data_IF_596256475098
#
_entry.id   IF_596256475098
#
_cell.length_a   1.000
_cell.length_b   1.000
_cell.length_c   1.000
_cell.angle_alpha   90.00
_cell.angle_beta   90.00
_cell.angle_gamma   90.00
#
_symmetry.space_group_name_H-M   'P 1'
#
loop_
_entity.id
_entity.type
_entity.pdbx_description
1 polymer ?
#
# COMPACT_ATOMS: atom_id res chain seq x y z
N UNK A 1 -0.17 14.32 12.12
CA UNK A 1 0.85 14.91 13.07
C UNK A 1 1.98 13.60 13.87
N UNK A 2 0.99 12.61 14.38
CA UNK A 2 1.34 11.49 15.68
C UNK A 2 2.85 10.53 15.12
N UNK A 3 2.95 10.37 13.81
CA UNK A 3 4.20 9.73 13.48
C UNK A 3 5.41 10.88 13.69
N UNK A 4 5.23 12.28 13.17
CA UNK A 4 6.41 13.41 12.80
C UNK A 4 6.14 13.94 14.70
N UNK A 5 5.99 13.57 15.54
CA UNK A 5 5.68 13.88 17.00
C UNK A 5 6.55 12.93 17.65
N UNK A 6 7.04 11.80 17.29
CA UNK A 6 8.07 10.69 17.45
C UNK A 6 9.25 10.82 17.26
N UNK A 7 9.57 12.25 15.94
CA UNK A 7 10.44 12.64 15.51
C UNK A 7 11.60 13.49 16.16
N UNK A 8 12.66 13.54 16.66
CA UNK A 8 13.63 14.70 16.60
C UNK A 8 13.55 15.60 15.34
N UNK A 9 13.88 16.74 15.86
CA UNK A 9 14.73 17.99 14.72
C UNK A 9 15.27 16.67 13.68
N UNK A 10 15.16 17.42 12.03
CA UNK A 10 16.21 16.28 11.10
C UNK A 10 15.68 15.20 11.33
N UNK A 11 14.82 14.73 12.18
CA UNK A 11 14.56 12.71 12.04
C UNK A 11 14.10 12.75 10.53
N UNK A 12 14.92 11.29 10.44
CA UNK A 12 13.79 10.35 9.05
C UNK A 12 13.26 10.17 9.46
N UNK A 13 11.69 10.07 8.60
CA UNK A 13 10.62 9.04 8.19
C UNK A 13 10.79 8.00 7.18
N UNK A 14 10.86 6.28 7.01
CA UNK A 14 10.50 5.59 6.96
C UNK A 14 9.23 5.39 6.59
N UNK A 15 8.35 5.40 5.93
CA UNK A 15 6.84 4.96 5.80
C UNK A 15 6.51 3.67 4.71
N UNK A 16 6.16 2.69 4.87
CA UNK A 16 5.55 1.50 3.77
C UNK A 16 4.06 1.55 4.13
N UNK A 17 2.98 1.48 3.07
CA UNK A 17 2.07 1.12 3.12
C UNK A 17 1.57 0.80 1.57
N UNK A 18 0.38 0.03 1.79
CA UNK A 18 -0.67 -0.17 0.58
C UNK A 18 -0.72 0.70 -0.37
N UNK A 19 -0.17 0.92 -1.91
CA UNK A 19 -0.66 1.80 -2.34
C UNK A 19 -1.61 1.31 -3.91
N UNK A 20 -2.01 2.56 -4.63
CA UNK A 20 -2.75 1.81 -6.02
C UNK A 20 -1.67 2.78 -6.93
N UNK A 21 -2.35 2.33 -8.20
CA UNK A 21 -1.40 3.07 -9.44
C UNK A 21 -2.57 4.71 -9.65
N UNK A 22 -1.82 5.44 -9.84
CA UNK A 22 -2.48 7.16 -10.17
C UNK A 22 -1.92 8.16 -9.85
N UNK A 23 -2.53 9.00 -10.05
CA UNK A 23 -1.71 11.00 -9.63
C UNK A 23 -2.31 11.00 -8.02
N UNK A 24 -1.87 12.17 -7.99
CA UNK A 24 -1.76 12.57 -6.64
C UNK A 24 -3.39 13.24 -6.13
N UNK A 25 -3.92 12.59 -6.75
CA UNK A 25 -5.32 12.78 -6.35
C UNK A 25 -6.79 11.46 -6.37
N UNK A 26 -5.49 10.35 -6.85
CA UNK A 26 -6.37 9.00 -6.41
C UNK A 26 -5.77 8.54 -5.13
N UNK A 27 -6.81 8.01 -4.75
CA UNK A 27 -7.40 7.24 -3.36
C UNK A 27 -8.11 6.47 -3.35
N UNK A 28 -7.94 4.88 -3.43
CA UNK A 28 -8.85 4.00 -3.24
C UNK A 28 -9.34 4.06 -1.95
N UNK A 29 -10.62 3.97 -1.21
CA UNK A 29 -11.46 3.55 -0.29
C UNK A 29 -12.17 2.45 -0.46
N UNK A 30 -11.62 1.26 0.14
CA UNK A 30 -12.60 -0.16 -0.16
C UNK A 30 -13.67 -0.30 1.28
N UNK A 31 -14.39 -1.38 0.05
CA UNK A 31 -15.53 -1.67 0.69
C UNK A 31 -15.34 -2.53 2.34
N UNK A 32 -16.17 -3.08 2.50
CA UNK A 32 -16.36 -3.49 4.31
C UNK A 32 -14.56 -4.56 4.20
N UNK A 33 -14.06 -5.27 3.15
CA UNK A 33 -12.67 -5.69 2.75
C UNK A 33 -12.15 -5.94 1.69
N UNK A 34 -10.58 -5.39 2.27
CA UNK A 34 -9.59 -5.06 0.77
C UNK A 34 -8.89 -6.57 0.94
N UNK A 35 -8.97 -7.63 -0.11
CA UNK A 35 -8.30 -9.01 -0.11
C UNK A 35 -8.24 -9.62 1.37
N UNK A 36 -9.49 -9.70 1.93
CA UNK A 36 -9.62 -10.66 2.76
C UNK A 36 -9.67 -9.62 4.56
N UNK A 37 -8.48 -8.38 4.37
CA UNK A 37 -8.22 -7.43 5.65
C UNK A 37 -9.51 -6.92 5.81
N UNK A 38 -10.17 -6.47 6.87
CA UNK A 38 -11.29 -5.90 7.28
C UNK A 38 -10.45 -4.59 7.85
N UNK A 39 -11.36 -3.85 8.14
CA UNK A 39 -10.58 -2.03 8.44
C UNK A 39 -9.53 -1.77 7.93
N UNK A 40 -9.87 -2.01 6.84
CA UNK A 40 -8.38 -1.10 5.63
C UNK A 40 -9.71 0.19 5.01
N UNK A 41 -8.72 1.26 5.13
CA UNK A 41 -9.37 2.71 5.03
C UNK A 41 -8.79 3.02 3.68
N UNK A 42 -7.58 4.01 3.72
CA UNK A 42 -7.15 4.68 2.61
C UNK A 42 -6.01 3.87 2.26
N UNK A 43 -6.23 3.83 0.60
CA UNK A 43 -5.04 3.16 -0.07
C UNK A 43 -4.93 4.17 -1.19
N UNK A 44 -3.81 5.45 -0.86
CA UNK A 44 -3.48 6.13 -1.86
C UNK A 44 -2.78 5.82 -2.86
N UNK A 45 -2.37 6.34 -4.22
CA UNK A 45 -1.40 6.71 -4.72
C UNK A 45 0.51 6.80 -4.18
N UNK A 46 1.31 6.63 -4.34
CA UNK A 46 2.06 7.03 -3.77
C UNK A 46 2.92 8.72 -4.21
N UNK A 47 2.63 9.09 -5.74
CA UNK A 47 2.33 10.60 -5.47
C UNK A 47 0.98 11.59 -4.34
N UNK A 48 -0.05 10.66 -4.51
CA UNK A 48 -1.18 11.12 -3.10
C UNK A 48 -0.70 11.08 -1.85
N UNK A 49 -0.05 9.76 -1.68
CA UNK A 49 0.88 9.54 -0.19
C UNK A 49 2.10 10.65 0.11
N UNK A 50 2.92 10.77 -1.30
CA UNK A 50 3.62 12.29 -0.96
C UNK A 50 3.32 13.30 -0.71
N UNK A 51 2.19 13.74 -1.29
CA UNK A 51 1.61 14.96 -1.08
C UNK A 51 0.99 15.17 0.08
N UNK A 52 0.56 14.15 0.57
CA UNK A 52 0.02 14.22 2.19
C UNK A 52 1.12 14.46 3.36
N UNK A 53 2.47 13.42 3.22
CA UNK A 53 3.37 14.04 3.71
C UNK A 53 3.55 15.35 3.79
N UNK A 54 3.86 15.48 2.60
CA UNK A 54 4.05 17.42 2.46
C UNK A 54 3.19 18.60 3.23
N UNK A 55 2.02 17.98 3.26
CA UNK A 55 0.86 18.74 3.89
C UNK A 55 0.95 18.42 5.63
N UNK A 56 1.61 17.49 5.90
CA UNK A 56 1.78 17.03 7.22
C UNK A 56 3.15 17.76 7.89
N UNK A 57 4.02 18.59 6.64
CA UNK A 57 4.97 19.46 7.20
C UNK A 57 6.35 18.31 6.76
N UNK A 58 6.69 17.62 6.43
CA UNK A 58 7.33 16.54 5.96
C UNK A 58 8.35 17.42 4.81
N UNK A 59 9.30 17.78 4.75
CA UNK A 59 10.55 18.15 3.68
C UNK A 59 11.10 16.76 3.14
N UNK A 60 11.59 16.98 1.80
CA UNK A 60 12.32 16.22 1.14
C UNK A 60 11.88 14.48 1.06
N UNK A 61 9.88 14.54 0.72
CA UNK A 61 9.96 14.17 0.84
C UNK A 61 9.77 13.04 -0.31
N UNK A 62 10.38 11.71 -1.19
CA UNK A 62 11.28 10.99 -2.09
C UNK A 62 10.03 9.91 -1.83
N UNK A 63 9.90 9.15 -3.64
CA UNK A 63 9.75 7.98 -3.56
C UNK A 63 10.75 7.00 -3.61
N UNK A 64 10.44 5.94 -2.52
CA UNK A 64 11.79 5.52 -2.70
C UNK A 64 12.13 4.27 -3.39
N UNK A 65 10.65 3.25 -2.92
CA UNK A 65 10.04 2.23 -4.47
C UNK A 65 8.79 2.22 -4.37
N UNK A 66 8.23 1.31 -5.44
CA UNK A 66 7.42 1.08 -5.77
C UNK A 66 6.84 -0.36 -5.93
N UNK A 67 6.57 -1.18 -5.34
CA UNK A 67 6.77 -2.92 -5.73
C UNK A 67 5.77 -3.56 -5.99
N UNK A 68 5.06 -4.52 -6.58
CA UNK A 68 4.20 -5.43 -6.51
C UNK A 68 4.62 -6.06 -5.48
N UNK A 69 3.54 -6.83 -4.65
CA UNK A 69 3.69 -7.77 -3.47
C UNK A 69 3.86 -9.29 -4.17
N UNK A 70 4.53 -10.05 -4.46
CA UNK A 70 4.68 -11.21 -5.07
C UNK A 70 4.12 -12.58 -4.02
N UNK A 71 3.84 -13.67 -4.66
CA UNK A 71 3.52 -15.10 -4.36
C UNK A 71 4.77 -15.59 -3.54
N UNK A 72 6.19 -15.21 -4.06
CA UNK A 72 7.24 -15.66 -3.49
C UNK A 72 7.56 -14.66 -2.59
N UNK A 73 7.39 -13.33 -2.58
CA UNK A 73 7.61 -12.55 -0.97
C UNK A 73 6.49 -13.10 0.07
N UNK A 74 4.99 -12.80 -0.20
CA UNK A 74 4.37 -13.32 0.50
C UNK A 74 3.45 -14.85 0.20
N UNK A 75 3.62 -16.34 0.97
CA UNK A 75 3.41 -16.88 1.19
C UNK A 75 3.24 -18.04 2.23
N UNK A 76 2.44 -18.85 1.89
CA UNK A 76 2.09 -19.94 3.21
C UNK A 76 3.75 -20.65 3.38
N UNK A 77 3.97 -20.50 4.51
CA UNK A 77 5.00 -21.46 4.98
C UNK A 77 4.92 -23.15 6.01
N UNK A 78 5.70 -23.28 6.55
CA UNK A 78 5.94 -24.58 7.45
C UNK A 78 5.55 -23.46 8.88
N UNK A 79 6.09 -22.26 9.16
CA UNK A 79 5.71 -21.59 10.32
C UNK A 79 4.71 -20.63 10.34
N UNK A 80 3.37 -20.66 8.69
CA UNK A 80 2.35 -19.61 8.84
C UNK A 80 1.60 -20.51 7.79
N UNK A 81 0.84 -21.13 8.34
CA UNK A 81 0.06 -22.39 7.59
C UNK A 81 -1.65 -21.80 7.23
N UNK A 82 -2.31 -20.63 7.97
CA UNK A 82 -3.46 -20.12 7.52
C UNK A 82 -3.36 -19.71 5.88
N UNK A 83 -4.21 -19.07 5.22
CA UNK A 83 -4.56 -18.26 4.23
C UNK A 83 -3.14 -17.27 3.58
N UNK A 84 -3.12 -16.81 2.59
CA UNK A 84 -2.16 -15.97 2.59
C UNK A 84 -2.27 -15.24 0.86
N UNK A 85 -1.25 -14.59 0.48
CA UNK A 85 -1.75 -13.52 -0.68
C UNK A 85 -2.25 -14.11 -2.07
N UNK A 86 -1.87 -15.78 -2.41
CA UNK A 86 -2.68 -16.81 -3.37
C UNK A 86 -3.84 -17.14 -3.30
N UNK A 87 -4.05 -17.25 -2.09
CA UNK A 87 -5.83 -17.43 -1.82
C UNK A 87 -6.81 -16.46 -1.61
N UNK A 88 -5.86 -14.67 -1.54
CA UNK A 88 -6.92 -13.45 -1.94
C UNK A 88 -6.62 -12.92 -3.02
N UNK A 89 -5.72 -13.55 -4.08
CA UNK A 89 -5.43 -13.22 -5.28
C UNK A 89 -6.83 -14.00 -6.13
N UNK A 90 -7.39 -13.55 -7.03
CA UNK A 90 -8.56 -13.82 -8.27
C UNK A 90 -7.61 -14.57 -9.05
N UNK A 91 -8.19 -15.56 -9.34
CA UNK A 91 -7.53 -16.66 -10.15
C UNK A 91 -7.67 -16.45 -11.68
N UNK A 92 -9.18 -15.62 -12.00
CA UNK A 92 -9.05 -15.01 -13.15
C UNK A 92 -8.18 -13.76 -13.62
N UNK A 93 -7.60 -12.75 -12.68
CA UNK A 93 -7.38 -11.87 -13.34
C UNK A 93 -6.08 -11.52 -13.07
N UNK A 94 -4.79 -12.41 -14.33
CA UNK A 94 -3.57 -12.60 -14.25
C UNK A 94 -3.18 -11.59 -15.35
N UNK A 95 -4.10 -10.82 -16.24
CA UNK A 95 -4.23 -9.95 -17.29
C UNK A 95 -4.55 -8.83 -17.71
N UNK A 96 -5.54 -8.06 -17.04
CA UNK A 96 -6.11 -7.17 -17.54
C UNK A 96 -5.89 -6.30 -16.82
N UNK A 97 -5.34 -5.59 -17.31
CA UNK A 97 -4.65 -3.51 -16.97
C UNK A 97 -6.27 -3.09 -16.69
N UNK A 98 -6.68 -2.20 -16.37
CA UNK A 98 -7.58 -1.44 -15.69
C UNK A 98 -8.73 -1.27 -15.46
N UNK A 99 -9.33 -1.89 -15.42
CA UNK A 99 -11.17 -1.95 -14.85
C UNK A 99 -12.05 -2.85 -14.17
N UNK A 100 -11.42 -3.58 -12.96
CA UNK A 100 -11.89 -4.74 -12.04
C UNK A 100 -10.60 -4.38 -10.81
N UNK A 101 -10.52 -3.51 -9.92
CA UNK A 101 -9.83 -3.78 -9.02
C UNK A 101 -9.85 -4.82 -7.67
N UNK A 102 -9.21 -5.79 -7.58
CA UNK A 102 -7.70 -5.35 -7.56
C UNK A 102 -6.73 -6.60 -7.93
N UNK A 103 -5.72 -6.48 -8.91
CA UNK A 103 -4.30 -6.50 -8.10
C UNK A 103 -3.95 -4.48 -7.55
N UNK A 104 -3.34 -4.50 -6.83
CA UNK A 104 -2.07 -5.15 -6.60
C UNK A 104 -1.94 -4.34 -4.88
N UNK A 105 -0.89 -5.31 -3.95
CA UNK A 105 -0.59 -5.05 -2.89
C UNK A 105 0.60 -4.54 -3.79
N UNK A 106 0.70 -2.82 -3.51
CA UNK A 106 1.87 -1.74 -4.27
C UNK A 106 2.36 -1.68 -2.66
N UNK A 107 3.86 -2.20 -1.89
CA UNK A 107 4.36 -1.72 -0.80
C UNK A 107 5.41 -0.22 -1.76
N UNK A 108 5.55 0.58 -0.93
CA UNK A 108 5.77 2.08 -0.86
C UNK A 108 7.11 2.19 0.22
#
# INVERSE_FOLDING_TARGET
MQLKDQLVNEGELVLETLVVDGDENTVLVPGDRYAQMRNVYFIPSAPALKKWLEKCGFIDVRIADVCVTTTEEQRRTEWMVTESLADFLDRTIAARRWKAIPPHYVRY
#
